data_IF_961354198106
#
_entry.id   IF_961354198106
#
_cell.length_a   1.000
_cell.length_b   1.000
_cell.length_c   1.000
_cell.angle_alpha   90.00
_cell.angle_beta   90.00
_cell.angle_gamma   90.00
#
_symmetry.space_group_name_H-M   'P 1'
#
loop_
_entity.id
_entity.type
_entity.pdbx_description
1 polymer ?
#
# COMPACT_ATOMS: atom_id res chain seq x y z
N UNK A 1 2.22 -25.52 -31.38
CA UNK A 1 3.24 -25.07 -30.38
C UNK A 1 2.92 -24.88 -29.30
N UNK A 2 3.30 -25.86 -28.11
CA UNK A 2 3.22 -25.23 -26.28
C UNK A 2 3.35 -24.34 -26.33
N UNK A 3 2.57 -23.04 -25.95
CA UNK A 3 2.80 -21.97 -25.54
C UNK A 3 3.95 -21.71 -24.11
N UNK A 4 5.34 -21.33 -24.52
CA UNK A 4 6.21 -21.60 -23.50
C UNK A 4 5.79 -20.44 -22.63
N UNK A 5 6.17 -21.17 -21.12
CA UNK A 5 5.37 -20.91 -19.99
C UNK A 5 6.23 -20.14 -18.97
N UNK A 6 7.57 -19.15 -20.25
CA UNK A 6 8.15 -18.07 -20.31
C UNK A 6 7.50 -16.91 -20.17
N UNK A 7 6.11 -17.09 -20.69
CA UNK A 7 5.39 -15.45 -21.05
C UNK A 7 4.46 -15.26 -20.38
N UNK A 8 4.50 -16.36 -19.17
CA UNK A 8 3.05 -15.84 -18.61
C UNK A 8 3.16 -15.04 -17.11
N UNK A 9 4.17 -14.26 -16.95
CA UNK A 9 4.74 -13.12 -15.77
C UNK A 9 5.66 -12.08 -16.40
N UNK A 10 5.76 -11.38 -17.29
CA UNK A 10 6.48 -10.03 -17.02
C UNK A 10 6.18 -9.43 -15.74
N UNK A 11 7.06 -9.10 -14.44
CA UNK A 11 7.07 -8.85 -13.62
C UNK A 11 7.64 -7.44 -13.47
N UNK A 12 6.77 -6.74 -12.69
CA UNK A 12 7.10 -5.01 -12.16
C UNK A 12 8.23 -4.76 -11.63
N UNK A 13 8.57 -5.40 -10.94
CA UNK A 13 10.24 -5.82 -9.90
C UNK A 13 11.29 -6.36 -10.56
N UNK A 14 12.41 -5.82 -9.71
CA UNK A 14 12.47 -5.22 -8.59
C UNK A 14 11.77 -4.03 -8.55
N UNK A 15 11.93 -2.98 -7.56
CA UNK A 15 11.79 -1.78 -7.47
C UNK A 15 13.22 -0.97 -7.32
N UNK A 16 14.04 -0.29 -8.34
CA UNK A 16 15.16 0.00 -8.28
C UNK A 16 15.58 1.51 -8.01
N UNK A 17 14.34 2.08 -7.01
CA UNK A 17 14.81 3.28 -6.83
C UNK A 17 13.79 3.22 -5.07
N UNK A 18 13.95 4.54 -4.96
CA UNK A 18 13.21 4.93 -3.83
C UNK A 18 11.84 5.03 -3.91
N UNK A 19 11.78 4.22 -2.24
CA UNK A 19 9.96 4.17 -2.06
C UNK A 19 9.68 5.68 -1.97
N UNK A 20 8.82 5.62 -2.95
CA UNK A 20 7.40 6.91 -3.25
C UNK A 20 6.04 6.40 -2.92
N UNK A 21 5.63 7.49 -2.26
CA UNK A 21 4.11 7.50 -2.33
C UNK A 21 3.34 8.33 -2.38
N UNK A 22 1.70 8.38 -2.79
CA UNK A 22 1.43 9.34 -2.82
C UNK A 22 0.85 10.36 -1.66
N UNK A 23 0.72 11.88 -1.67
CA UNK A 23 1.12 12.81 -0.61
C UNK A 23 -0.12 12.10 0.07
N UNK A 24 -1.40 12.63 0.10
CA UNK A 24 -2.41 12.05 0.94
C UNK A 24 -2.36 10.69 1.73
N UNK A 25 -2.05 9.68 1.09
CA UNK A 25 -1.07 8.42 2.01
C UNK A 25 -0.23 9.05 2.97
N UNK A 26 0.71 10.20 3.19
CA UNK A 26 1.33 10.37 4.34
C UNK A 26 0.21 11.23 5.00
N UNK A 27 -0.32 12.32 4.85
CA UNK A 27 -0.99 13.16 5.37
C UNK A 27 -2.09 12.87 5.84
N UNK A 28 -3.12 11.47 5.50
CA UNK A 28 -3.86 11.44 6.51
C UNK A 28 -4.21 10.04 7.12
N UNK A 29 -4.70 10.28 8.05
CA UNK A 29 -4.66 8.35 8.86
C UNK A 29 -5.73 7.29 8.02
N UNK A 30 -5.28 6.87 7.28
CA UNK A 30 -5.79 5.60 6.55
C UNK A 30 -5.71 4.08 6.89
N UNK A 31 -4.60 4.19 7.78
CA UNK A 31 -4.38 2.75 7.97
C UNK A 31 -4.25 2.81 9.66
N UNK A 32 -4.77 1.36 10.61
CA UNK A 32 -4.50 1.75 11.94
C UNK A 32 -2.97 1.32 12.43
N UNK A 33 -2.82 1.89 13.64
CA UNK A 33 -1.22 1.88 14.08
C UNK A 33 -1.12 0.69 15.20
N UNK A 34 -2.35 -0.27 14.86
CA UNK A 34 -2.40 -1.54 15.82
C UNK A 34 -1.10 -2.49 15.15
N UNK A 35 -0.69 -3.13 15.49
CA UNK A 35 0.32 -4.42 15.83
C UNK A 35 -0.48 -5.61 15.19
N UNK A 36 -1.42 -5.69 16.28
CA UNK A 36 -2.63 -6.88 16.25
C UNK A 36 -3.89 -6.53 14.90
N UNK A 37 -5.00 -7.83 15.71
CA UNK A 37 -6.16 -7.16 14.68
C UNK A 37 -7.22 -6.69 15.25
N UNK A 38 -7.37 -5.47 14.61
CA UNK A 38 -7.99 -4.20 14.77
C UNK A 38 -9.59 -4.21 13.87
N UNK A 39 -10.66 -4.33 14.53
CA UNK A 39 -12.27 -4.93 14.36
C UNK A 39 -12.94 -3.64 14.70
N UNK A 40 -12.66 -2.36 15.30
CA UNK A 40 -13.27 -1.13 14.91
C UNK A 40 -13.52 -0.55 14.32
N UNK A 41 -14.18 -0.11 13.48
CA UNK A 41 -14.34 1.03 12.81
C UNK A 41 -13.31 2.51 13.31
N UNK A 42 -12.79 3.09 12.26
CA UNK A 42 -11.86 4.20 12.38
C UNK A 42 -12.71 5.64 11.48
N UNK A 43 -12.41 6.63 12.32
CA UNK A 43 -12.99 7.63 11.51
C UNK A 43 -12.06 9.07 11.86
N UNK A 44 -11.77 9.95 11.08
CA UNK A 44 -11.10 11.46 11.22
C UNK A 44 -12.00 12.14 10.51
N UNK A 45 -12.63 12.96 11.38
CA UNK A 45 -13.37 14.23 10.77
C UNK A 45 -12.37 15.51 10.88
N UNK A 46 -12.31 17.00 9.66
CA UNK A 46 -12.40 17.95 10.11
C UNK A 46 -12.98 19.18 9.01
N UNK A 47 -12.91 19.91 8.81
CA UNK A 47 -13.86 21.13 8.74
C UNK A 47 -13.85 20.99 6.89
N UNK A 48 -12.41 20.00 6.61
CA UNK A 48 -12.15 20.22 5.22
C UNK A 48 -12.26 18.40 4.12
N UNK A 49 -12.33 17.55 5.61
CA UNK A 49 -11.98 16.36 4.95
C UNK A 49 -12.62 15.29 6.08
N UNK A 50 -13.36 14.36 5.75
CA UNK A 50 -13.79 13.41 6.18
C UNK A 50 -13.54 12.39 5.91
N UNK A 51 -13.19 11.13 6.41
CA UNK A 51 -12.59 9.81 6.45
C UNK A 51 -13.17 8.88 6.91
N UNK A 52 -14.00 7.71 6.65
CA UNK A 52 -14.34 6.65 7.29
C UNK A 52 -13.93 5.42 7.14
N UNK A 53 -13.42 4.26 7.95
CA UNK A 53 -12.72 3.05 7.60
C UNK A 53 -13.70 1.81 8.33
N UNK A 54 -13.88 0.97 7.80
CA UNK A 54 -14.99 0.11 8.07
C UNK A 54 -13.98 -1.32 7.92
N UNK A 55 -13.80 -2.01 8.92
CA UNK A 55 -13.32 -3.23 9.01
C UNK A 55 -14.42 -4.54 8.56
N UNK A 56 -13.38 -5.18 7.95
CA UNK A 56 -14.04 -6.39 7.59
C UNK A 56 -13.76 -7.71 9.26
N UNK A 57 -14.57 -8.98 9.33
CA UNK A 57 -14.35 -9.90 10.11
C UNK A 57 -12.67 -10.23 10.53
N UNK A 58 -11.90 -9.99 9.34
CA UNK A 58 -10.20 -9.93 9.48
C UNK A 58 -9.60 -8.88 10.11
N UNK A 59 -10.36 -7.50 10.60
CA UNK A 59 -9.42 -6.55 10.77
C UNK A 59 -9.64 -5.24 10.18
N UNK A 60 -8.92 -3.93 9.77
CA UNK A 60 -8.66 -3.31 9.25
C UNK A 60 -6.59 -3.11 9.11
N UNK A 61 -6.80 -2.67 7.67
CA UNK A 61 -5.25 -2.58 6.96
C UNK A 61 -4.84 -1.94 8.44
N UNK A 62 -3.31 -2.36 8.46
CA UNK A 62 -2.31 -1.73 9.38
C UNK A 62 -1.72 -1.10 8.65
N UNK A 63 -0.90 0.35 9.34
CA UNK A 63 0.38 1.09 9.00
C UNK A 63 1.29 -0.24 7.98
N UNK A 64 1.53 -1.73 8.76
CA UNK A 64 2.29 -2.58 8.21
C UNK A 64 2.03 -2.85 7.30
N UNK A 65 0.42 -3.34 6.51
CA UNK A 65 -0.17 -3.41 5.30
C UNK A 65 0.07 -2.59 4.51
N UNK A 66 0.04 -1.02 4.76
CA UNK A 66 0.65 0.36 3.90
C UNK A 66 2.12 -0.18 3.05
N UNK A 67 3.12 -1.02 3.58
CA UNK A 67 4.16 -0.95 3.08
C UNK A 67 3.71 -1.55 1.72
N UNK A 68 2.94 -2.70 1.47
CA UNK A 68 2.77 -3.37 -0.02
C UNK A 68 2.17 -2.10 -0.99
N UNK A 69 0.79 -1.16 -0.59
CA UNK A 69 0.81 -0.16 -1.00
C UNK A 69 1.85 0.84 -1.62
N UNK A 70 2.63 0.91 -0.45
CA UNK A 70 3.77 2.11 -0.57
C UNK A 70 4.92 1.46 -1.83
N UNK A 71 4.86 0.10 -2.21
CA UNK A 71 5.65 -0.86 -2.96
C UNK A 71 5.36 -0.94 -4.37
N UNK A 72 3.86 -0.75 -4.25
CA UNK A 72 2.69 -0.74 -5.63
C UNK A 72 2.92 0.17 -6.34
N UNK A 73 2.86 1.82 -5.32
CA UNK A 73 2.51 2.85 -6.02
C UNK A 73 4.36 3.57 -6.38
N UNK A 74 5.04 2.89 -5.62
CA UNK A 74 6.64 3.23 -5.82
C UNK A 74 6.69 2.60 -7.56
N UNK A 75 6.83 1.17 -7.87
CA UNK A 75 6.48 0.84 -9.40
C UNK A 75 5.61 1.62 -10.44
N UNK A 76 4.14 1.88 -9.76
CA UNK A 76 3.26 2.98 -10.90
C UNK A 76 3.96 4.14 -11.17
N UNK A 77 5.03 4.59 -10.39
CA UNK A 77 5.55 6.34 -10.03
C UNK A 77 6.67 5.62 -11.18
N UNK A 78 7.83 4.86 -11.04
CA UNK A 78 8.59 4.37 -12.19
C UNK A 78 8.52 4.45 -13.04
N UNK A 79 7.28 3.48 -13.38
CA UNK A 79 6.84 3.35 -15.05
C UNK A 79 6.14 4.60 -15.59
N UNK A 80 5.84 5.37 -15.04
CA UNK A 80 5.08 6.82 -14.91
C UNK A 80 6.69 7.53 -15.71
N UNK A 81 7.65 7.38 -15.06
CA UNK A 81 8.67 8.36 -15.44
C UNK A 81 9.79 7.66 -16.55
N UNK A 82 9.57 6.48 -16.32
CA UNK A 82 9.93 5.69 -17.71
C UNK A 82 9.41 6.10 -19.34
N UNK A 83 8.04 6.44 -18.73
CA UNK A 83 7.04 6.53 -20.03
C UNK A 83 6.14 5.90 -20.42
N UNK A 84 6.66 4.57 -19.47
CA UNK A 84 5.68 3.46 -19.99
C UNK A 84 4.19 3.71 -19.78
N UNK A 85 3.48 2.97 -20.96
CA UNK A 85 1.48 3.28 -20.27
C UNK A 85 1.44 2.21 -19.40
N UNK A 86 0.80 2.91 -18.04
CA UNK A 86 0.80 2.12 -16.94
C UNK A 86 -0.93 1.23 -16.75
N UNK A 87 -0.61 0.27 -16.06
CA UNK A 87 -2.33 -0.33 -15.92
C UNK A 87 -2.51 -0.03 -14.66
N UNK A 88 -3.45 -1.11 -13.78
CA UNK A 88 -3.81 -1.22 -12.57
C UNK A 88 -3.61 -2.41 -11.94
N UNK A 89 -3.09 -2.85 -12.91
CA UNK A 89 -2.26 -4.45 -12.41
C UNK A 89 -1.21 -4.42 -12.28
N UNK A 90 -0.54 -4.85 -11.77
CA UNK A 90 1.23 -4.95 -10.72
C UNK A 90 1.39 -6.32 -10.70
N UNK A 91 2.12 -6.67 -10.64
CA UNK A 91 2.99 -8.05 -10.99
C UNK A 91 4.35 -8.15 -10.07
N UNK A 92 4.29 -8.69 -9.03
CA UNK A 92 5.67 -8.41 -8.47
C UNK A 92 6.07 -9.95 -7.71
N UNK A 93 7.54 -10.10 -7.27
CA UNK A 93 7.46 -11.59 -6.15
C UNK A 93 7.79 -10.74 -5.04
N UNK A 94 7.29 -11.79 -4.34
CA UNK A 94 7.13 -11.45 -2.43
C UNK A 94 8.76 -11.16 -2.02
N UNK A 95 9.79 -11.71 -2.60
CA UNK A 95 11.26 -11.69 -2.31
C UNK A 95 11.72 -10.02 -2.47
N UNK A 96 11.07 -9.78 -4.20
CA UNK A 96 11.59 -8.31 -4.10
C UNK A 96 10.81 -7.23 -3.53
N UNK A 97 9.38 -7.27 -3.08
CA UNK A 97 8.70 -6.66 -1.90
C UNK A 97 9.31 -6.70 -0.19
N UNK A 98 9.80 -7.68 -0.07
CA UNK A 98 10.54 -8.13 1.18
C UNK A 98 11.98 -7.56 1.20
N UNK A 99 12.62 -7.60 0.00
CA UNK A 99 13.99 -6.66 -0.45
C UNK A 99 13.91 -5.45 0.25
N UNK A 100 13.06 -4.65 -0.23
CA UNK A 100 12.61 -3.11 -0.03
C UNK A 100 11.97 -2.63 1.29
N UNK A 101 11.33 -3.24 2.11
CA UNK A 101 10.34 -3.38 3.47
C UNK A 101 11.56 -4.15 4.41
N UNK A 102 12.64 -4.15 4.04
CA UNK A 102 13.67 -5.13 5.17
C UNK A 102 13.43 -6.25 5.67
N UNK A 103 11.92 -7.35 5.66
CA UNK A 103 11.57 -8.22 5.72
C UNK A 103 12.35 -9.84 5.06
N UNK A 104 12.87 -10.37 6.44
CA UNK A 104 13.46 -11.50 5.80
C UNK A 104 12.53 -12.53 5.50
N UNK A 105 12.67 -13.20 3.94
CA UNK A 105 11.85 -14.46 3.27
C UNK A 105 11.71 -15.78 4.28
N UNK A 106 10.63 -15.66 5.10
CA UNK A 106 10.10 -16.94 5.89
C UNK A 106 8.88 -16.96 5.94
N UNK A 107 8.19 -18.65 6.42
CA UNK A 107 7.12 -19.20 6.31
C UNK A 107 5.98 -18.24 6.87
N UNK A 108 6.34 -17.20 8.25
CA UNK A 108 5.56 -16.56 8.76
C UNK A 108 5.71 -15.17 7.56
N UNK A 109 6.24 -14.86 6.90
CA UNK A 109 6.53 -13.55 5.84
C UNK A 109 5.74 -13.76 5.31
N UNK A 110 5.60 -14.75 4.64
CA UNK A 110 4.44 -15.03 3.32
C UNK A 110 2.96 -15.43 3.74
N UNK A 111 3.03 -15.49 4.96
CA UNK A 111 1.24 -15.72 5.88
C UNK A 111 1.25 -14.08 6.26
N UNK A 112 2.05 -13.32 6.43
CA UNK A 112 1.33 -12.19 6.61
C UNK A 112 1.24 -11.36 5.43
N UNK A 113 2.05 -11.83 4.85
CA UNK A 113 1.89 -11.28 2.97
C UNK A 113 0.67 -11.55 2.56
N UNK A 114 -0.25 -12.73 2.93
CA UNK A 114 -1.54 -13.26 2.54
C UNK A 114 -2.44 -12.73 3.59
N UNK A 115 -2.27 -12.63 4.63
CA UNK A 115 -3.02 -11.69 5.74
C UNK A 115 -3.05 -9.91 5.30
N UNK A 116 -2.02 -9.60 4.97
CA UNK A 116 -2.14 -8.01 4.18
C UNK A 116 -2.75 -7.84 3.43
N UNK A 117 -2.67 -8.91 2.40
CA UNK A 117 -3.47 -8.48 1.26
C UNK A 117 -5.01 -8.65 1.15
N UNK A 118 -5.31 -9.90 2.25
CA UNK A 118 -6.93 -10.10 2.26
C UNK A 118 -7.39 -8.64 3.25
N UNK A 119 -6.72 -7.98 4.41
CA UNK A 119 -7.06 -6.92 4.86
C UNK A 119 -7.05 -5.58 4.10
N UNK A 120 -6.00 -5.55 3.11
CA UNK A 120 -6.14 -4.21 1.68
C UNK A 120 -6.91 -4.15 0.97
N UNK A 121 -7.39 -5.49 0.46
CA UNK A 121 -8.58 -5.46 -0.38
C UNK A 121 -10.09 -5.18 0.35
N UNK A 122 -10.11 -6.33 1.84
CA UNK A 122 -11.58 -5.82 2.91
C UNK A 122 -11.52 -4.59 3.26
N UNK A 123 -10.76 -3.90 3.53
CA UNK A 123 -10.89 -2.82 4.05
C UNK A 123 -11.70 -1.54 2.91
N UNK A 124 -13.11 -1.35 3.96
CA UNK A 124 -13.41 0.08 2.88
C UNK A 124 -12.88 1.54 3.77
N UNK A 125 -13.03 1.95 2.38
CA UNK A 125 -12.67 3.69 3.03
C UNK A 125 -13.76 4.50 2.32
N UNK A 126 -14.61 5.34 3.11
CA UNK A 126 -15.18 6.26 2.65
C UNK A 126 -14.55 7.78 3.06
N UNK A 127 -14.56 8.30 1.75
CA UNK A 127 -13.81 9.87 1.76
C UNK A 127 -14.47 10.88 1.13
N UNK A 128 -14.07 12.44 1.08
CA UNK A 128 -14.88 13.56 0.58
C UNK A 128 -13.28 13.88 -0.12
N UNK A 129 -12.06 13.48 0.12
CA UNK A 129 -11.08 13.64 -0.57
C UNK A 129 -11.17 13.36 -2.17
N UNK A 130 -11.53 15.18 -2.50
CA UNK A 130 -11.15 14.54 -4.06
C UNK A 130 -9.59 13.75 -4.88
N UNK A 131 -9.46 13.01 -6.16
CA UNK A 131 -8.30 12.83 -6.39
C UNK A 131 -8.19 13.08 -8.18
N UNK A 132 -7.07 13.79 -8.83
CA UNK A 132 -7.23 13.90 -10.62
C UNK A 132 -8.62 14.79 -10.63
N UNK A 133 -8.77 15.40 -10.01
CA UNK A 133 -9.64 16.65 -10.42
C UNK A 133 -11.06 16.08 -10.21
N UNK A 134 -11.64 14.83 -9.65
CA UNK A 134 -12.62 14.48 -9.78
C UNK A 134 -12.93 13.89 -8.20
N UNK A 135 -14.38 14.84 -7.64
CA UNK A 135 -14.62 13.96 -6.38
C UNK A 135 -15.62 13.19 -6.01
N UNK A 136 -15.71 11.68 -5.89
CA UNK A 136 -16.26 10.43 -5.94
C UNK A 136 -16.66 10.09 -4.46
N UNK A 137 -18.43 10.43 -3.79
CA UNK A 137 -18.82 10.38 -2.17
C UNK A 137 -18.71 8.08 -2.92
N UNK A 138 -17.75 7.63 -2.46
CA UNK A 138 -17.63 6.41 -2.40
C UNK A 138 -16.99 5.40 -1.41
N UNK A 139 -17.22 4.58 -1.86
CA UNK A 139 -16.11 3.58 -0.48
C UNK A 139 -15.35 2.38 -1.77
N UNK A 140 -14.35 2.54 -1.49
CA UNK A 140 -13.04 1.69 -2.21
C UNK A 140 -12.03 0.89 -0.90
N UNK A 141 -11.75 0.21 -1.46
CA UNK A 141 -10.45 -0.85 -1.03
C UNK A 141 -9.49 -0.35 -1.81
N UNK A 142 -8.05 -1.07 -1.11
CA UNK A 142 -6.83 -0.07 -1.39
C UNK A 142 -5.94 -1.09 -2.47
N UNK A 143 -6.77 -2.21 -2.30
CA UNK A 143 -7.25 -3.18 -3.64
C UNK A 143 -8.39 -3.91 -3.86
N UNK A 144 -8.52 -3.49 -5.28
CA UNK A 144 -10.13 -4.68 -6.17
C UNK A 144 -9.27 -6.33 -6.46
N UNK A 145 -8.35 -6.22 -6.60
CA UNK A 145 -8.09 -7.64 -6.88
C UNK A 145 -6.78 -8.09 -5.70
N UNK A 146 -6.39 -8.78 -5.45
CA UNK A 146 -5.32 -9.59 -5.56
C UNK A 146 -5.04 -11.09 -5.25
N UNK A 147 -4.42 -11.75 -6.52
CA UNK A 147 -3.76 -13.48 -6.25
C UNK A 147 -2.57 -13.79 -6.25
N UNK A 148 -2.30 -14.53 -5.67
CA UNK A 148 -0.91 -15.11 -5.43
C UNK A 148 -0.96 -16.48 -6.18
N UNK A 149 0.13 -16.34 -6.88
CA UNK A 149 0.34 -17.69 -7.92
C UNK A 149 1.33 -18.47 -7.17
N UNK A 150 1.15 -19.67 -7.15
CA UNK A 150 2.29 -20.77 -6.87
C UNK A 150 2.15 -21.85 -7.81
N UNK A 151 3.85 -22.01 -7.83
CA UNK A 151 4.11 -23.30 -8.11
C UNK A 151 3.63 -24.79 -7.05
N UNK A 152 3.59 -25.85 -7.78
CA UNK A 152 3.87 -27.00 -6.96
C UNK A 152 4.74 -27.77 -7.25
N UNK A 153 5.41 -28.36 -6.42
CA UNK A 153 6.64 -29.12 -6.67
C UNK A 153 6.40 -30.76 -6.85
N UNK A 154 7.02 -30.81 -8.21
CA UNK A 154 6.50 -32.63 -8.50
C UNK A 154 7.44 -33.50 -7.92
N UNK A 155 8.82 -33.61 -6.90
CA UNK A 155 9.27 -33.97 -5.80
C UNK A 155 8.75 -33.89 -4.66
N UNK A 156 7.82 -32.97 -4.04
CA UNK A 156 7.16 -33.23 -3.07
C UNK A 156 5.98 -32.47 -2.84
N UNK A 157 5.23 -33.74 -2.98
CA UNK A 157 4.12 -33.84 -2.63
C UNK A 157 3.25 -32.41 -1.63
N UNK A 158 2.76 -31.67 -1.87
CA UNK A 158 2.11 -30.74 -0.90
C UNK A 158 3.05 -29.16 -0.61
N UNK A 159 4.28 -29.25 -1.56
CA UNK A 159 4.94 -28.12 -1.25
C UNK A 159 4.26 -27.29 -2.05
N UNK A 160 4.20 -25.77 -1.78
CA UNK A 160 4.14 -24.54 -2.47
C UNK A 160 4.94 -23.81 -2.57
N UNK A 161 5.34 -23.43 -3.59
CA UNK A 161 6.35 -22.38 -3.54
C UNK A 161 5.57 -21.06 -4.53
N UNK A 162 5.29 -19.83 -3.10
CA UNK A 162 5.32 -18.78 -3.99
C UNK A 162 5.95 -18.03 -5.45
N UNK A 163 5.31 -17.68 -6.53
CA UNK A 163 5.44 -17.20 -8.01
C UNK A 163 5.73 -15.73 -8.58
N UNK A 164 4.78 -15.36 -8.28
CA UNK A 164 4.11 -13.96 -8.18
C UNK A 164 2.87 -13.85 -7.39
N UNK A 165 2.66 -12.38 -7.10
CA UNK A 165 1.85 -11.51 -6.41
C UNK A 165 0.90 -10.85 -7.74
N UNK A 166 -0.12 -11.23 -7.77
CA UNK A 166 -0.53 -9.80 -9.02
C UNK A 166 -2.01 -9.23 -8.23
N UNK A 167 -1.75 -7.90 -8.39
CA UNK A 167 -2.83 -6.69 -7.42
C UNK A 167 -3.42 -6.17 -8.25
N UNK A 168 -4.78 -6.00 -8.24
CA UNK A 168 -5.19 -4.22 -9.06
C UNK A 168 -5.41 -3.03 -8.23
N UNK A 169 -4.66 -2.48 -8.36
CA UNK A 169 -5.09 -1.24 -7.18
C UNK A 169 -6.40 -0.29 -7.57
N UNK A 170 -6.97 0.09 -6.35
CA UNK A 170 -8.10 0.81 -7.20
C UNK A 170 -7.97 2.05 -7.27
N UNK A 171 -8.95 3.03 -8.49
CA UNK A 171 -9.27 4.09 -9.03
C UNK A 171 -8.81 5.29 -8.75
N UNK A 172 -9.23 4.93 -7.19
CA UNK A 172 -8.69 6.48 -6.20
C UNK A 172 -7.08 6.45 -6.02
N UNK A 173 -6.31 5.70 -5.38
CA UNK A 173 -5.20 5.63 -5.45
C UNK A 173 -4.22 5.94 -6.55
N UNK A 174 -4.71 4.82 -8.29
CA UNK A 174 -4.55 4.87 -9.51
C UNK A 174 -4.63 6.58 -9.89
N UNK A 175 -5.91 7.11 -9.67
CA UNK A 175 -5.89 8.55 -10.35
C UNK A 175 -5.29 9.24 -9.39
N UNK A 176 -5.21 8.93 -8.53
CA UNK A 176 -4.56 10.09 -7.48
C UNK A 176 -3.05 10.21 -7.85
N UNK A 177 -2.13 8.80 -8.01
CA UNK A 177 -0.76 8.82 -8.10
C UNK A 177 -0.83 9.57 -10.31
N UNK A 178 -1.32 9.11 -11.25
CA UNK A 178 -1.44 9.20 -12.29
C UNK A 178 -1.87 11.11 -12.88
N UNK A 179 -2.58 11.63 -12.14
CA UNK A 179 -3.18 12.84 -12.17
C UNK A 179 -2.72 13.57 -11.52
N UNK A 180 -2.57 13.82 -10.31
CA UNK A 180 -2.33 15.01 -8.87
C UNK A 180 -0.80 14.72 -8.85
N UNK A 181 0.40 13.95 -9.42
CA UNK A 181 1.72 13.49 -9.61
C UNK A 181 2.15 14.32 -8.38
N UNK A 182 1.50 14.37 -6.95
CA UNK A 182 2.01 14.66 -5.60
C UNK A 182 2.73 13.40 -4.61
N UNK A 183 3.96 13.08 -5.39
CA UNK A 183 4.65 12.03 -4.67
C UNK A 183 5.68 12.40 -4.14
N UNK A 184 6.09 11.71 -2.96
CA UNK A 184 6.90 12.02 -1.85
C UNK A 184 7.44 10.97 -1.65
N UNK A 185 9.38 11.28 -1.58
CA UNK A 185 10.25 10.02 -1.10
C UNK A 185 10.06 9.80 0.30
N UNK A 186 9.63 8.45 0.51
CA UNK A 186 10.50 7.68 2.09
C UNK A 186 11.84 7.86 1.98
N UNK A 187 12.08 8.13 3.33
CA UNK A 187 13.81 7.45 3.64
C UNK A 187 13.63 6.12 4.35
N UNK A 188 15.06 5.88 3.75
CA UNK A 188 15.47 4.15 3.61
C UNK A 188 15.21 3.63 4.81
N UNK A 189 15.15 4.43 6.13
CA UNK A 189 15.09 3.71 7.36
C UNK A 189 13.63 4.08 7.94
N UNK A 190 12.66 4.04 6.83
CA UNK A 190 11.03 4.27 7.41
C UNK A 190 10.35 2.93 7.90
N UNK A 191 11.07 1.99 7.03
CA UNK A 191 10.45 0.69 7.12
C UNK A 191 11.33 0.07 8.51
N UNK A 192 12.06 0.13 9.26
CA UNK A 192 12.37 -0.15 10.68
C UNK A 192 11.86 0.66 11.91
N UNK A 193 10.96 1.68 11.20
CA UNK A 193 10.12 2.51 12.31
C UNK A 193 9.16 1.53 13.00
N UNK A 194 9.19 2.08 14.28
CA UNK A 194 7.13 1.61 14.54
C UNK A 194 5.99 2.31 14.37
N UNK A 195 5.02 2.13 14.58
CA UNK A 195 3.78 2.26 13.92
C UNK A 195 3.60 3.66 14.55
N UNK A 196 3.62 4.27 15.58
CA UNK A 196 3.17 5.74 15.91
C UNK A 196 4.25 6.48 15.28
N UNK A 197 5.96 6.03 15.40
CA UNK A 197 7.06 6.90 14.88
C UNK A 197 7.00 6.69 13.17
N UNK A 198 6.47 5.93 12.58
CA UNK A 198 6.17 6.04 11.25
C UNK A 198 5.04 6.98 10.62
N UNK A 199 3.76 6.95 11.54
CA UNK A 199 2.78 8.38 11.23
C UNK A 199 3.06 9.84 11.52
N UNK A 200 4.20 9.72 12.89
CA UNK A 200 4.64 11.05 13.28
C UNK A 200 5.42 11.61 11.87
N UNK A 201 6.18 10.72 11.30
CA UNK A 201 7.19 10.84 10.04
C UNK A 201 6.36 11.07 9.13
N UNK A 202 5.39 10.53 8.54
CA UNK A 202 4.59 10.90 7.59
C UNK A 202 4.19 12.20 7.69
N UNK A 203 3.27 12.34 9.08
CA UNK A 203 2.58 13.72 8.77
C UNK A 203 3.31 14.74 8.84
N UNK A 204 4.77 14.92 9.59
CA UNK A 204 6.14 15.54 9.31
C UNK A 204 6.04 16.02 7.95
N UNK A 205 6.77 14.91 6.98
CA UNK A 205 6.97 14.61 5.36
C UNK A 205 5.59 15.33 4.95
N UNK A 206 4.27 15.06 5.38
CA UNK A 206 3.63 15.46 4.18
C UNK A 206 3.48 17.19 4.34
N UNK A 207 3.51 17.71 5.60
CA UNK A 207 3.06 18.98 5.98
C UNK A 207 4.90 20.00 5.51
N UNK A 208 5.56 19.49 5.70
CA UNK A 208 6.89 20.09 5.15
C UNK A 208 6.87 20.66 3.75
N UNK A 209 6.26 21.20 3.42
CA UNK A 209 6.63 22.58 2.37
C UNK A 209 6.99 23.94 2.69
N UNK A 210 8.42 23.88 2.07
CA UNK A 210 9.18 25.45 2.07
C UNK A 210 9.19 25.92 3.42
N UNK A 211 9.97 25.12 4.46
CA UNK A 211 10.80 25.67 5.63
C UNK A 211 10.20 26.03 7.02
N UNK A 212 8.82 26.13 6.63
CA UNK A 212 7.55 26.46 7.53
C UNK A 212 7.78 25.83 8.84
N UNK A 213 7.94 26.61 10.07
CA UNK A 213 7.17 26.26 11.43
C UNK A 213 6.03 24.94 11.40
N UNK A 214 6.30 23.46 12.21
CA UNK A 214 5.09 22.43 11.85
C UNK A 214 4.80 22.47 12.62
N UNK A 215 2.99 22.74 13.05
CA UNK A 215 1.87 22.54 14.23
C UNK A 215 1.69 21.69 13.77
N UNK A 216 1.55 20.10 14.46
CA UNK A 216 1.04 19.29 14.29
C UNK A 216 -0.21 18.36 14.74
N UNK A 217 -1.55 19.12 14.79
CA UNK A 217 -2.71 18.52 15.83
C UNK A 217 -2.66 17.07 16.16
N UNK A 218 -2.72 16.91 17.17
CA UNK A 218 -2.24 15.28 17.72
C UNK A 218 -3.21 14.43 17.73
N UNK A 219 -4.38 15.09 16.86
CA UNK A 219 -5.78 14.21 16.37
C UNK A 219 -5.49 13.12 15.57
N UNK A 220 -4.56 14.17 14.94
CA UNK A 220 -4.14 13.01 13.52
C UNK A 220 -2.99 11.75 13.50
N UNK A 221 -2.46 11.88 15.22
CA UNK A 221 -1.97 10.72 15.78
C UNK A 221 -2.62 9.80 16.68
N UNK A 222 -3.71 10.59 17.57
CA UNK A 222 -4.08 9.82 18.59
C UNK A 222 -5.38 8.54 18.04
N UNK A 223 -5.77 8.96 16.66
CA UNK A 223 -7.22 8.22 15.99
C UNK A 223 -6.74 7.12 15.72
N UNK A 224 -6.23 6.08 15.85
CA UNK A 224 -5.34 4.97 15.08
C UNK A 224 -4.91 4.15 16.60
N UNK A 225 -4.77 4.74 17.71
CA UNK A 225 -4.41 3.34 18.91
C UNK A 225 -5.28 2.47 19.84
#
# INVERSE_FOLDING_TARGET
MPADQRDLFALDSPLLTEVRGERSLMAFPFFALSKGKWTKPLAYKTDKVSIEIVPTAKGIATIYDKEIVLYIASLMVRKLEAGEEVSQDFYFTAHDLFCVTGNNPSARSYARLSQALERLQGTQIKTDIETGGEGEEGYFSWLSEARLYYSKSKEKPGDRRLKAVRVRLCDWLYRAILRDRQVLDYADGYFQLGPVERRLYEVARSACIDGTELEIAVGIVEHLT
#
